data_IF_988263402211
#
_entry.id   IF_988263402211
#
_cell.length_a   1.000
_cell.length_b   1.000
_cell.length_c   1.000
_cell.angle_alpha   90.00
_cell.angle_beta   90.00
_cell.angle_gamma   90.00
#
_symmetry.space_group_name_H-M   'P 1'
#
loop_
_entity.id
_entity.type
_entity.pdbx_description
1 polymer ?
#
# COMPACT_ATOMS: atom_id res chain seq x y z
N UNK A 1 28.21 1.48 9.52
CA UNK A 1 27.82 2.76 9.75
C UNK A 1 25.96 2.92 9.05
N UNK A 2 25.58 3.71 10.36
CA UNK A 2 24.34 4.34 10.39
C UNK A 2 23.33 4.60 9.54
N UNK A 3 22.60 4.12 8.83
CA UNK A 3 22.18 4.43 7.76
C UNK A 3 20.51 4.96 8.17
N UNK A 4 20.53 5.69 8.57
CA UNK A 4 19.90 6.69 9.36
C UNK A 4 18.98 7.61 8.11
N UNK A 5 17.66 7.28 7.82
CA UNK A 5 17.06 7.90 6.74
C UNK A 5 15.62 8.85 7.39
N UNK A 6 15.23 9.61 6.50
CA UNK A 6 14.22 10.10 6.67
C UNK A 6 12.91 9.62 6.09
N UNK A 7 11.65 9.38 6.35
CA UNK A 7 10.55 8.60 5.63
C UNK A 7 9.61 9.57 5.90
N UNK A 8 8.55 9.86 4.82
CA UNK A 8 7.75 10.17 4.68
C UNK A 8 6.12 9.71 4.80
N UNK A 9 5.29 9.74 5.34
CA UNK A 9 3.75 8.58 5.01
C UNK A 9 3.01 9.13 4.47
N UNK A 10 2.69 9.40 3.53
CA UNK A 10 1.43 10.19 3.29
C UNK A 10 0.04 9.57 3.87
N UNK A 11 -0.57 10.62 4.38
CA UNK A 11 -2.13 10.57 4.87
C UNK A 11 -3.22 11.41 3.88
N UNK A 12 -2.51 12.42 3.31
CA UNK A 12 -3.54 13.28 2.56
C UNK A 12 -4.58 12.45 1.20
N UNK A 13 -5.32 13.07 1.02
CA UNK A 13 -6.17 12.14 -0.24
C UNK A 13 -5.97 12.32 -1.49
N UNK A 14 -5.93 11.23 -1.89
CA UNK A 14 -5.99 11.89 -3.50
C UNK A 14 -7.26 12.49 -3.94
N UNK A 15 -6.87 13.24 -5.51
CA UNK A 15 -7.83 13.72 -5.81
C UNK A 15 -8.96 12.42 -6.48
N UNK A 16 -10.19 12.13 -5.72
CA UNK A 16 -10.95 11.00 -5.45
C UNK A 16 -11.51 10.38 -7.10
N UNK A 17 -10.97 9.26 -7.24
CA UNK A 17 -10.86 9.10 -9.22
C UNK A 17 -10.65 9.49 -10.26
N UNK A 18 -10.18 10.56 -9.78
CA UNK A 18 -9.28 11.37 -11.17
C UNK A 18 -7.39 10.91 -10.83
N UNK A 19 -7.29 9.85 -11.77
CA UNK A 19 -6.19 9.68 -11.71
C UNK A 19 -5.20 10.77 -12.33
N UNK A 20 -5.38 11.91 -13.26
CA UNK A 20 -4.41 12.73 -13.98
C UNK A 20 -4.06 13.54 -12.41
N UNK A 21 -4.86 14.69 -11.76
CA UNK A 21 -5.13 15.34 -10.83
C UNK A 21 -4.77 14.81 -9.77
N UNK A 22 -4.76 13.29 -9.30
CA UNK A 22 -4.15 12.64 -8.19
C UNK A 22 -2.36 12.55 -8.58
N UNK A 23 -1.85 12.35 -9.88
CA UNK A 23 -0.72 12.33 -10.46
C UNK A 23 -0.25 13.41 -9.81
N UNK A 24 -0.90 14.68 -10.52
CA UNK A 24 -0.21 15.80 -10.51
C UNK A 24 -0.12 16.25 -8.74
N UNK A 25 -0.66 15.91 -8.09
CA UNK A 25 -0.92 16.05 -6.60
C UNK A 25 0.28 15.29 -6.36
N UNK A 26 0.50 13.74 -6.42
CA UNK A 26 1.92 12.96 -5.45
C UNK A 26 3.09 13.31 -6.18
N UNK A 27 3.02 14.00 -7.66
CA UNK A 27 4.33 14.53 -7.42
C UNK A 27 4.81 15.51 -6.39
N UNK A 28 3.68 16.54 -6.72
CA UNK A 28 3.55 17.69 -5.35
C UNK A 28 3.97 17.47 -4.39
N UNK A 29 3.74 16.33 -3.54
CA UNK A 29 4.03 15.56 -2.22
C UNK A 29 5.21 15.33 -2.53
N UNK A 30 5.51 14.50 -3.02
CA UNK A 30 7.10 14.12 -3.82
C UNK A 30 8.38 14.61 -3.21
N UNK A 31 7.96 16.03 -4.29
CA UNK A 31 8.86 16.89 -4.42
C UNK A 31 8.80 18.00 -2.75
N UNK A 32 8.04 17.74 -2.37
CA UNK A 32 7.98 18.09 -0.30
C UNK A 32 8.15 17.49 0.05
N UNK A 33 8.39 15.95 0.16
CA UNK A 33 9.07 15.01 0.99
C UNK A 33 10.69 15.47 0.71
N UNK A 34 11.27 15.55 -0.54
CA UNK A 34 12.22 15.26 -0.98
C UNK A 34 13.06 16.83 -0.13
N UNK A 35 11.78 17.70 -0.05
CA UNK A 35 12.59 19.48 0.36
C UNK A 35 12.85 19.07 1.63
N UNK A 36 11.95 18.40 2.58
CA UNK A 36 11.90 17.79 3.92
C UNK A 36 13.51 16.93 4.01
N UNK A 37 13.87 16.72 3.16
CA UNK A 37 15.42 15.65 3.17
C UNK A 37 14.80 13.89 3.24
N UNK A 38 13.34 13.76 2.76
CA UNK A 38 13.24 11.96 2.96
C UNK A 38 14.13 11.45 1.85
N UNK A 39 13.85 9.95 2.06
CA UNK A 39 14.28 9.30 1.08
C UNK A 39 13.89 8.24 0.66
N UNK A 40 12.51 8.15 1.41
CA UNK A 40 11.31 6.73 1.45
C UNK A 40 9.82 7.57 1.42
N UNK A 41 9.62 7.65 0.38
CA UNK A 41 7.58 8.16 0.98
C UNK A 41 7.13 6.79 0.44
N UNK A 42 5.59 6.75 1.51
CA UNK A 42 4.74 5.87 1.64
C UNK A 42 3.94 6.29 0.99
N UNK A 43 3.02 6.08 0.10
CA UNK A 43 1.69 6.23 0.16
C UNK A 43 0.57 5.15 0.41
N UNK A 44 -0.75 5.07 0.92
CA UNK A 44 -1.76 4.66 0.95
C UNK A 44 -2.54 3.49 -0.11
N UNK A 45 -3.16 2.36 0.35
CA UNK A 45 -3.54 1.79 -0.34
C UNK A 45 -4.86 2.41 -1.33
N UNK A 46 -4.51 1.68 -3.06
CA UNK A 46 -5.00 2.47 -3.70
C UNK A 46 -5.22 4.16 -3.74
N UNK A 47 -3.94 4.70 -3.60
CA UNK A 47 -3.91 6.02 -3.83
C UNK A 47 -3.99 6.79 -5.02
N UNK A 48 -3.43 5.53 -5.89
CA UNK A 48 -3.70 6.02 -7.36
C UNK A 48 -5.30 5.44 -8.15
N UNK A 49 -6.57 6.00 -8.27
CA UNK A 49 -6.71 7.50 -8.49
C UNK A 49 -7.77 7.36 -6.67
N UNK A 50 -7.51 6.53 -5.81
CA UNK A 50 -8.68 6.47 -4.87
C UNK A 50 -9.33 5.19 -4.88
N UNK A 51 -9.62 4.87 -3.08
CA UNK A 51 -9.42 3.57 -2.75
C UNK A 51 -11.74 3.59 -3.39
N UNK A 52 -11.90 2.65 -4.23
CA UNK A 52 -13.14 2.62 -4.20
C UNK A 52 -14.18 2.15 -3.22
N UNK A 53 -14.70 3.23 -2.46
CA UNK A 53 -15.15 3.37 -1.25
C UNK A 53 -16.90 2.63 -1.11
N UNK A 54 -17.12 3.04 -2.69
CA UNK A 54 -18.64 2.36 -2.78
C UNK A 54 -19.14 1.10 -2.88
N UNK A 55 -17.89 0.17 -2.83
CA UNK A 55 -17.82 -1.44 -2.60
C UNK A 55 -18.67 -1.85 -1.39
N UNK A 56 -17.93 -0.66 0.03
CA UNK A 56 -19.37 -1.50 1.23
C UNK A 56 -19.88 -0.27 1.61
N UNK A 57 -20.16 0.34 0.41
CA UNK A 57 -21.84 0.98 0.25
C UNK A 57 -23.12 0.33 -0.13
N UNK A 58 -22.35 -0.30 -1.30
CA UNK A 58 -23.55 -1.05 -2.17
C UNK A 58 -23.61 -2.34 -2.19
N UNK A 59 -24.84 -2.89 -1.98
CA UNK A 59 -25.17 -3.92 -1.94
C UNK A 59 -24.96 -4.94 -3.68
N UNK A 60 -24.47 -6.16 -3.36
CA UNK A 60 -24.34 -7.22 -3.95
C UNK A 60 -25.63 -7.47 -4.82
N UNK A 61 -25.82 -8.03 -6.24
CA UNK A 61 -27.02 -7.87 -7.04
C UNK A 61 -28.17 -6.90 -6.65
N UNK A 62 -28.56 -6.26 -5.62
CA UNK A 62 -29.63 -5.45 -5.79
C UNK A 62 -29.02 -3.88 -6.48
N UNK A 63 -27.98 -3.64 -6.58
CA UNK A 63 -27.43 -2.31 -6.48
C UNK A 63 -26.28 -2.51 -7.81
N UNK A 64 -26.58 -3.66 -8.21
CA UNK A 64 -25.37 -3.65 -9.55
C UNK A 64 -25.52 -2.67 -10.39
N UNK A 65 -26.69 -2.04 -10.91
CA UNK A 65 -26.91 -0.79 -11.94
C UNK A 65 -25.70 0.43 -11.36
N UNK A 66 -26.05 0.86 -10.09
CA UNK A 66 -25.00 2.09 -9.09
C UNK A 66 -23.62 1.42 -9.18
N UNK A 67 -23.70 -0.26 -9.03
CA UNK A 67 -22.07 -0.22 -8.93
C UNK A 67 -21.57 -0.41 -11.05
N UNK A 68 -21.82 -0.40 -11.55
CA UNK A 68 -21.50 -0.67 -13.27
C UNK A 68 -21.06 1.17 -13.56
N UNK A 69 -21.97 1.73 -13.16
CA UNK A 69 -21.95 3.82 -13.06
C UNK A 69 -20.32 4.05 -12.12
N UNK A 70 -20.22 3.16 -10.99
CA UNK A 70 -19.16 3.68 -10.44
C UNK A 70 -18.31 3.05 -11.04
N UNK A 71 -18.06 2.06 -11.57
CA UNK A 71 -16.88 0.75 -11.84
C UNK A 71 -16.41 1.82 -13.65
N UNK A 72 -17.05 1.68 -13.94
CA UNK A 72 -16.63 2.60 -15.17
C UNK A 72 -15.89 3.51 -14.83
N UNK A 73 -16.17 4.39 -13.79
CA UNK A 73 -15.37 5.85 -13.49
C UNK A 73 -13.98 5.34 -12.94
N UNK A 74 -14.07 4.39 -12.21
CA UNK A 74 -12.82 3.59 -11.57
C UNK A 74 -11.88 3.14 -12.84
N UNK A 75 -12.68 2.40 -13.50
CA UNK A 75 -11.79 1.45 -14.69
C UNK A 75 -11.17 2.53 -15.67
N UNK A 76 -11.40 3.42 -15.67
CA UNK A 76 -11.07 4.47 -16.86
C UNK A 76 -10.09 5.31 -16.21
N UNK A 77 -9.74 5.64 -14.70
CA UNK A 77 -8.91 6.32 -13.98
C UNK A 77 -7.71 5.07 -13.13
N UNK A 78 -7.80 3.79 -13.80
CA UNK A 78 -6.97 3.02 -12.86
C UNK A 78 -5.33 2.91 -13.99
N UNK A 79 -4.61 2.88 -12.97
CA UNK A 79 -2.96 2.84 -13.31
C UNK A 79 -3.01 1.96 -14.58
N UNK A 80 -2.38 1.99 -15.73
CA UNK A 80 -2.03 0.74 -16.66
C UNK A 80 -0.62 0.98 -16.81
N UNK A 81 0.67 0.13 -16.32
CA UNK A 81 1.77 0.51 -16.38
C UNK A 81 2.29 0.20 -17.73
N UNK A 82 1.54 -0.70 -18.56
CA UNK A 82 2.00 -0.62 -20.41
C UNK A 82 2.06 0.57 -20.82
N UNK A 83 0.50 1.57 -20.49
CA UNK A 83 0.83 2.87 -21.00
C UNK A 83 1.50 4.10 -20.36
N UNK A 84 2.65 3.65 -19.39
CA UNK A 84 3.30 4.25 -18.74
C UNK A 84 2.52 5.60 -17.78
N UNK A 85 1.22 5.11 -17.26
CA UNK A 85 0.72 5.89 -16.12
C UNK A 85 1.44 6.36 -14.94
N UNK A 86 2.69 5.29 -14.58
CA UNK A 86 3.33 5.93 -13.50
C UNK A 86 4.21 6.55 -13.77
N UNK A 87 4.62 6.97 -14.73
CA UNK A 87 6.40 7.41 -15.73
C UNK A 87 6.44 9.31 -14.55
N UNK A 88 5.49 9.71 -14.73
CA UNK A 88 5.38 11.26 -13.67
C UNK A 88 6.28 10.51 -12.24
N UNK A 89 5.64 9.90 -11.66
CA UNK A 89 6.00 9.14 -10.55
C UNK A 89 7.67 8.81 -10.74
N UNK A 90 7.77 7.78 -11.15
CA UNK A 90 9.35 7.25 -11.80
C UNK A 90 10.40 8.43 -12.04
N UNK A 91 9.45 9.29 -12.95
CA UNK A 91 10.54 10.79 -13.00
C UNK A 91 10.87 11.29 -11.88
N UNK A 92 9.90 11.81 -10.78
CA UNK A 92 9.71 12.33 -9.59
C UNK A 92 10.97 11.89 -8.87
N UNK A 93 10.97 10.10 -8.58
CA UNK A 93 11.75 9.40 -7.81
C UNK A 93 13.12 9.51 -8.29
N UNK A 94 13.25 9.53 -9.42
CA UNK A 94 15.07 9.83 -9.94
C UNK A 94 15.57 11.19 -9.95
N UNK A 95 14.35 11.99 -9.80
CA UNK A 95 14.57 13.20 -9.93
C UNK A 95 15.11 14.21 -8.63
N UNK A 96 14.20 13.12 -7.60
CA UNK A 96 14.81 13.52 -6.10
C UNK A 96 15.51 12.79 -5.19
N UNK A 97 16.20 11.27 -5.54
CA UNK A 97 16.87 10.21 -5.58
C UNK A 97 15.89 9.76 -3.99
N UNK A 98 14.75 9.64 -4.46
CA UNK A 98 13.57 9.34 -3.36
C UNK A 98 13.07 7.83 -3.63
N UNK A 99 12.91 7.00 -2.77
CA UNK A 99 12.60 5.16 -3.20
C UNK A 99 11.27 5.77 -2.80
N UNK A 100 10.12 4.77 -3.26
CA UNK A 100 8.58 5.15 -3.10
C UNK A 100 8.07 3.61 -3.56
N UNK A 101 7.10 3.69 -2.53
CA UNK A 101 6.09 2.57 -2.13
C UNK A 101 4.56 3.12 -2.13
N UNK A 102 3.62 3.14 -3.13
CA UNK A 102 2.88 3.20 -3.34
C UNK A 102 1.44 2.10 -3.74
N UNK A 103 0.21 2.45 -3.07
CA UNK A 103 -0.89 1.46 -3.33
C UNK A 103 -1.37 2.43 -4.42
N UNK A 104 -1.80 1.01 -5.61
CA UNK A 104 -2.61 1.50 -6.83
C UNK A 104 -3.94 1.00 -7.02
N UNK A 105 -4.86 1.24 -7.61
CA UNK A 105 -5.75 0.17 -8.66
C UNK A 105 -5.29 -0.10 -9.62
N UNK A 106 -5.03 -1.04 -10.51
CA UNK A 106 -3.75 -1.80 -11.63
C UNK A 106 -5.27 -1.90 -12.63
N UNK A 107 -4.86 -1.96 -13.38
CA UNK A 107 -5.60 -2.40 -14.77
C UNK A 107 -4.79 -3.08 -15.83
N UNK A 108 -5.27 -4.26 -16.34
CA UNK A 108 -3.98 -5.20 -17.51
C UNK A 108 -4.59 -5.18 -18.55
N UNK A 109 -3.89 -4.26 -19.21
CA UNK A 109 -4.16 -4.41 -20.84
C UNK A 109 -3.38 -5.23 -21.26
N UNK A 110 -2.89 -6.30 -20.90
CA UNK A 110 -1.64 -7.19 -21.68
C UNK A 110 -2.92 -8.57 -21.60
N UNK A 111 -3.87 -8.39 -20.81
CA UNK A 111 -4.63 -9.84 -21.04
C UNK A 111 -6.10 -9.44 -21.84
N UNK A 112 -7.07 -9.70 -20.45
CA UNK A 112 -8.42 -7.98 -21.07
C UNK A 112 -8.61 -6.97 -21.35
N UNK A 113 -7.60 -6.60 -20.89
CA UNK A 113 -7.98 -4.58 -20.57
C UNK A 113 -9.31 -4.20 -19.60
N UNK A 114 -9.99 -5.17 -19.19
CA UNK A 114 -11.18 -5.00 -18.57
C UNK A 114 -11.06 -5.18 -16.93
N UNK A 115 -9.97 -6.21 -16.12
CA UNK A 115 -10.26 -6.73 -15.05
C UNK A 115 -8.81 -5.81 -14.34
N UNK A 116 -9.63 -5.24 -12.83
CA UNK A 116 -9.29 -3.88 -12.20
C UNK A 116 -8.17 -4.90 -11.24
N UNK A 117 -6.98 -4.55 -10.31
CA UNK A 117 -6.47 -5.39 -9.21
C UNK A 117 -5.85 -4.31 -8.68
N UNK A 118 -6.06 -4.66 -6.68
CA UNK A 118 -5.86 -3.60 -6.26
C UNK A 118 -3.79 -3.91 -5.99
N UNK A 119 -3.23 -3.09 -6.24
CA UNK A 119 -1.91 -3.66 -6.69
C UNK A 119 -0.64 -2.36 -5.55
N UNK A 120 0.69 -2.65 -5.62
CA UNK A 120 1.48 -1.94 -4.57
C UNK A 120 2.68 -2.21 -5.60
N UNK A 121 3.02 -1.06 -5.84
CA UNK A 121 4.42 -0.94 -6.50
C UNK A 121 5.56 -0.07 -5.60
N UNK A 122 6.76 -0.55 -6.00
CA UNK A 122 8.41 -0.09 -5.21
C UNK A 122 9.19 0.17 -6.13
N UNK A 123 9.40 1.64 -6.24
CA UNK A 123 10.16 2.17 -7.40
C UNK A 123 11.15 2.61 -6.41
N UNK A 124 12.42 2.46 -7.32
CA UNK A 124 13.86 2.88 -6.52
C UNK A 124 14.44 4.15 -6.81
N UNK A 125 15.09 4.52 -6.14
CA UNK A 125 15.70 5.86 -6.26
C UNK A 125 16.21 6.50 -7.60
N UNK A 126 16.48 5.43 -8.81
CA UNK A 126 16.89 5.89 -9.75
C UNK A 126 15.65 5.88 -10.91
N UNK A 127 14.17 5.63 -10.27
CA UNK A 127 12.78 5.74 -11.24
C UNK A 127 13.05 4.27 -11.65
N UNK A 128 13.39 3.13 -11.51
CA UNK A 128 12.97 2.05 -11.98
C UNK A 128 12.00 1.60 -10.68
N UNK A 129 10.99 0.42 -11.37
CA UNK A 129 10.33 0.01 -11.25
C UNK A 129 10.68 -1.42 -10.42
N UNK A 130 11.11 -1.73 -9.41
CA UNK A 130 11.49 -2.72 -8.73
C UNK A 130 10.28 -4.30 -8.40
N UNK A 131 9.32 -3.85 -8.16
CA UNK A 131 8.12 -4.44 -8.02
C UNK A 131 6.76 -3.99 -8.12
N UNK A 132 6.07 -4.94 -8.66
CA UNK A 132 4.37 -4.87 -8.71
C UNK A 132 3.74 -5.88 -7.76
N UNK A 133 3.30 -5.59 -6.56
CA UNK A 133 2.21 -6.51 -6.05
C UNK A 133 1.11 -6.67 -6.14
N UNK A 134 0.51 -7.51 -6.93
CA UNK A 134 -1.05 -7.28 -6.68
C UNK A 134 -1.55 -8.39 -5.62
N UNK A 135 -2.63 -7.33 -4.49
CA UNK A 135 -3.14 -8.09 -3.65
C UNK A 135 -3.80 -9.83 -3.38
N UNK A 136 -3.62 -10.82 -3.24
CA UNK A 136 -3.70 -12.32 -3.30
C UNK A 136 -5.55 -12.20 -3.12
N UNK A 137 -5.68 -11.61 -2.17
CA UNK A 137 -7.74 -12.02 -1.94
C UNK A 137 -7.99 -10.45 -1.77
N UNK A 138 -8.75 -10.18 -2.64
CA UNK A 138 -9.60 -8.66 -1.93
C UNK A 138 -10.84 -9.55 -1.39
N UNK A 139 -10.79 -8.06 0.05
CA UNK A 139 -11.44 -8.42 1.27
C UNK A 139 -13.39 -8.40 0.27
N UNK A 140 -13.76 -9.57 1.08
CA UNK A 140 -15.65 -9.87 0.40
C UNK A 140 -15.71 -8.72 -0.42
N UNK A 141 -16.11 -7.46 -0.23
CA UNK A 141 -16.91 -6.74 -1.11
C UNK A 141 -16.01 -6.12 -2.10
N UNK A 142 -14.68 -5.95 -1.87
CA UNK A 142 -13.93 -5.64 -2.88
C UNK A 142 -14.08 -6.52 -3.94
N UNK A 143 -14.75 -8.24 -4.05
CA UNK A 143 -14.39 -8.65 -4.95
C UNK A 143 -15.60 -8.58 -6.10
N UNK A 144 -15.86 -7.88 -5.98
CA UNK A 144 -16.98 -7.22 -6.75
C UNK A 144 -16.84 -6.55 -7.78
N UNK A 145 -15.35 -5.62 -7.84
CA UNK A 145 -14.37 -4.94 -8.23
C UNK A 145 -13.18 -5.35 -8.98
N UNK A 146 -12.35 -6.11 -7.71
CA UNK A 146 -11.15 -6.79 -8.04
C UNK A 146 -10.86 -7.91 -8.36
N UNK A 147 -10.11 -8.36 -9.01
CA UNK A 147 -9.29 -9.89 -9.64
C UNK A 147 -8.58 -10.46 -8.14
N UNK A 148 -8.34 -11.39 -8.46
CA UNK A 148 -6.96 -12.01 -7.53
C UNK A 148 -5.90 -12.00 -7.70
N UNK A 149 -4.72 -11.57 -7.03
CA UNK A 149 -3.04 -11.87 -7.36
C UNK A 149 -2.63 -12.99 -7.01
N UNK A 150 -1.62 -13.00 -7.66
CA UNK A 150 -0.65 -14.22 -7.61
C UNK A 150 0.70 -13.87 -6.88
N UNK A 151 1.22 -14.94 -6.23
CA UNK A 151 2.64 -14.69 -5.46
C UNK A 151 3.57 -14.45 -6.36
N UNK A 152 3.51 -14.11 -7.75
CA UNK A 152 5.11 -13.41 -8.63
C UNK A 152 5.17 -12.08 -8.19
N UNK A 153 4.37 -11.58 -7.43
CA UNK A 153 5.01 -10.23 -7.04
C UNK A 153 5.26 -10.19 -5.44
N UNK A 154 5.25 -11.53 -4.79
CA UNK A 154 5.35 -11.24 -3.17
C UNK A 154 6.48 -11.62 -3.23
N UNK A 155 7.35 -10.25 -3.14
CA UNK A 155 9.11 -9.97 -3.13
C UNK A 155 8.79 -9.20 -2.09
N UNK A 156 10.27 -9.80 -1.82
CA UNK A 156 10.74 -8.16 -1.07
C UNK A 156 12.35 -7.52 -2.00
N UNK A 157 12.31 -6.19 -1.86
CA UNK A 157 13.63 -6.11 -3.03
C UNK A 157 14.37 -4.97 -2.50
N UNK A 158 15.49 -4.86 -2.90
CA UNK A 158 16.89 -4.26 -2.46
C UNK A 158 16.78 -2.75 -3.30
N UNK A 159 16.47 -1.95 -2.58
CA UNK A 159 16.15 -0.18 -2.86
C UNK A 159 17.60 0.14 -1.94
N UNK A 160 17.72 1.52 -2.60
CA UNK A 160 18.61 2.56 -2.25
C UNK A 160 18.60 3.07 -0.82
N UNK A 161 17.45 2.78 0.04
CA UNK A 161 17.30 2.91 1.50
C UNK A 161 17.17 1.28 2.54
N UNK A 162 17.22 0.02 1.69
CA UNK A 162 17.22 -0.82 2.64
C UNK A 162 16.26 -2.19 1.57
N UNK A 163 15.69 -3.02 2.33
CA UNK A 163 15.02 -3.92 1.52
C UNK A 163 13.84 -3.81 2.01
N UNK A 164 12.63 -4.05 0.97
CA UNK A 164 11.06 -3.00 1.12
C UNK A 164 10.79 -4.11 0.67
N UNK A 165 9.74 -4.83 1.49
CA UNK A 165 8.36 -5.62 0.80
C UNK A 165 7.41 -4.81 1.68
N UNK A 166 6.11 -5.20 0.98
CA UNK A 166 4.78 -4.55 1.01
C UNK A 166 3.54 -5.47 1.36
N UNK A 167 2.39 -5.69 1.81
CA UNK A 167 1.52 -6.20 1.97
C UNK A 167 0.07 -5.39 2.32
N UNK A 168 -0.85 -6.17 1.27
CA UNK A 168 -2.22 -4.79 1.28
C UNK A 168 -2.78 -5.34 1.85
N UNK A 169 -3.25 -4.29 3.19
CA UNK A 169 -4.67 -4.48 4.10
C UNK A 169 -4.65 -5.66 4.87
N UNK A 170 -5.84 -6.52 4.66
CA UNK A 170 -5.97 -7.89 5.08
C UNK A 170 -4.83 -9.14 4.89
N UNK A 171 -3.73 -8.96 3.90
CA UNK A 171 -3.07 -9.65 3.62
C UNK A 171 -1.88 -9.63 4.75
N UNK A 172 -2.20 -8.84 5.55
CA UNK A 172 -1.56 -8.78 7.30
C UNK A 172 -1.67 -9.73 7.53
N UNK A 173 -2.73 -9.86 7.71
CA UNK A 173 -3.35 -11.26 8.53
C UNK A 173 -3.39 -12.72 8.01
N UNK A 174 -2.46 -12.60 6.88
CA UNK A 174 -2.00 -14.20 6.28
C UNK A 174 -0.94 -14.58 7.08
N UNK A 175 -0.94 -15.04 8.07
CA UNK A 175 0.79 -15.41 8.55
C UNK A 175 1.27 -16.43 7.61
N UNK A 176 1.22 -17.27 6.49
CA UNK A 176 2.36 -17.51 5.20
C UNK A 176 2.41 -16.72 4.42
N UNK A 177 1.51 -15.70 4.06
CA UNK A 177 2.07 -14.15 3.11
C UNK A 177 3.21 -13.05 4.51
N UNK A 178 2.93 -13.13 5.09
CA UNK A 178 4.19 -12.74 6.55
C UNK A 178 5.27 -13.17 6.68
N UNK A 179 5.14 -14.76 6.60
CA UNK A 179 6.71 -15.77 6.95
C UNK A 179 6.85 -15.36 5.32
N UNK A 180 6.35 -15.57 4.39
CA UNK A 180 7.03 -15.07 2.93
C UNK A 180 7.87 -13.97 2.70
N UNK A 181 7.28 -13.05 3.32
CA UNK A 181 7.68 -11.53 3.52
C UNK A 181 9.12 -11.91 4.22
N UNK A 182 9.34 -12.62 5.50
CA UNK A 182 10.59 -12.59 6.31
C UNK A 182 11.48 -13.40 6.22
N UNK A 183 11.25 -14.65 5.11
CA UNK A 183 12.17 -15.73 4.44
C UNK A 183 12.97 -14.61 3.79
N UNK A 184 12.80 -13.64 2.95
CA UNK A 184 13.37 -12.64 2.36
C UNK A 184 13.90 -11.55 2.64
N UNK A 185 14.03 -11.95 4.01
CA UNK A 185 15.34 -10.91 5.02
C UNK A 185 14.63 -9.68 5.19
N UNK A 186 13.53 -9.08 4.97
CA UNK A 186 13.07 -7.47 5.16
C UNK A 186 13.72 -6.58 6.35
N UNK A 187 13.93 -5.83 5.64
CA UNK A 187 14.26 -4.44 6.64
C UNK A 187 13.11 -3.70 7.06
N UNK A 188 12.06 -2.95 6.16
CA UNK A 188 11.46 -2.39 6.13
C UNK A 188 9.88 -2.78 5.58
N UNK A 189 8.88 -3.09 6.37
CA UNK A 189 7.46 -3.72 6.17
C UNK A 189 6.33 -2.52 5.50
N UNK A 190 6.33 -2.49 4.58
CA UNK A 190 4.52 -1.39 4.22
C UNK A 190 3.67 -2.02 4.26
N UNK A 191 3.02 -1.53 5.12
CA UNK A 191 1.78 -1.74 5.14
C UNK A 191 0.31 -0.78 4.55
N UNK A 192 0.66 -0.59 3.41
CA UNK A 192 -0.72 0.52 3.12
C UNK A 192 -2.30 -0.49 3.62
N UNK A 193 -3.07 0.24 3.78
CA UNK A 193 -4.50 -0.18 4.11
C UNK A 193 -5.74 0.91 3.91
N UNK A 194 -7.04 0.68 3.79
CA UNK A 194 -8.18 0.68 3.71
C UNK A 194 -8.76 0.38 5.75
N UNK A 195 -8.16 -0.57 6.32
CA UNK A 195 -8.64 -0.88 7.97
C UNK A 195 -8.22 0.77 8.66
N UNK A 196 -8.86 0.59 9.36
CA UNK A 196 -8.61 1.43 10.68
C UNK A 196 -8.10 1.27 12.04
N UNK A 197 -8.50 1.72 13.41
CA UNK A 197 -8.34 1.63 14.05
C UNK A 197 -7.66 0.90 15.11
N UNK A 198 -7.74 0.74 16.51
CA UNK A 198 -7.20 -0.14 17.61
C UNK A 198 -6.51 -1.52 17.52
N UNK A 199 -7.47 -2.36 16.58
CA UNK A 199 -7.22 -3.76 16.27
C UNK A 199 -6.44 -4.03 14.92
N UNK A 200 -6.35 -3.05 13.99
CA UNK A 200 -5.54 -2.61 13.19
C UNK A 200 -4.01 -1.95 13.34
N UNK A 201 -3.61 -0.92 14.36
CA UNK A 201 -3.19 -0.91 15.07
C UNK A 201 -1.74 -1.89 15.92
N UNK A 202 -2.82 -2.47 16.62
CA UNK A 202 -2.26 -3.79 17.45
C UNK A 202 -1.46 -4.90 16.42
N UNK A 203 -2.21 -4.94 15.40
CA UNK A 203 -1.42 -5.73 14.51
C UNK A 203 -0.41 -5.36 13.74
N UNK A 204 -0.12 -4.05 13.24
CA UNK A 204 0.95 -3.50 13.25
C UNK A 204 2.15 -3.70 14.14
N UNK A 205 1.60 -3.43 15.23
CA UNK A 205 3.22 -3.75 16.31
C UNK A 205 3.13 -5.20 16.79
N UNK A 206 2.44 -5.92 16.19
CA UNK A 206 2.72 -7.39 16.82
C UNK A 206 3.38 -8.00 15.32
N UNK A 207 3.24 -7.68 13.80
CA UNK A 207 3.81 -7.59 12.84
C UNK A 207 5.10 -7.09 13.17
N UNK A 208 5.70 -5.74 13.95
CA UNK A 208 6.69 -5.35 13.99
C UNK A 208 7.67 -6.29 14.68
N UNK A 209 7.07 -6.73 15.76
CA UNK A 209 7.48 -7.59 17.09
C UNK A 209 7.78 -8.88 15.66
N UNK A 210 7.27 -9.22 15.71
CA UNK A 210 7.07 -11.03 14.90
C UNK A 210 8.81 -10.68 13.76
N UNK A 211 8.21 -9.75 13.08
CA UNK A 211 9.37 -9.78 12.14
C UNK A 211 10.95 -9.22 12.07
N UNK A 212 10.83 -8.84 13.38
CA UNK A 212 12.25 -7.71 13.67
C UNK A 212 12.58 -6.46 12.79
N UNK A 213 11.30 -6.24 12.29
CA UNK A 213 11.19 -5.44 11.27
C UNK A 213 10.89 -3.80 11.32
N UNK A 214 11.27 -2.86 10.94
CA UNK A 214 10.54 -1.14 10.55
C UNK A 214 8.82 -1.84 10.01
N UNK A 215 8.24 -1.63 10.44
CA UNK A 215 6.86 -1.66 10.23
C UNK A 215 6.28 0.01 10.03
N UNK A 216 5.53 0.00 8.69
CA UNK A 216 4.92 1.21 8.37
C UNK A 216 3.76 1.25 7.80
N UNK A 217 2.62 1.76 8.34
CA UNK A 217 1.18 1.35 7.90
C UNK A 217 1.08 3.41 7.31
N UNK A 218 0.04 2.82 6.45
CA UNK A 218 -1.03 4.28 6.05
C UNK A 218 -2.29 3.90 5.34
N UNK A 219 -2.94 4.98 6.07
CA UNK A 219 -4.55 4.85 5.27
C UNK A 219 -4.78 6.13 5.04
N UNK A 220 -5.31 6.04 3.80
CA UNK A 220 -5.91 7.46 3.35
C UNK A 220 -6.96 8.13 4.43
N UNK A 221 -6.60 9.44 5.26
CA UNK A 221 -7.13 10.08 6.11
C UNK A 221 -8.41 11.07 5.05
N UNK A 222 -10.06 10.65 4.92
CA UNK A 222 -10.80 11.33 3.96
C UNK A 222 -11.93 11.09 4.69
N UNK A 223 -12.59 12.53 4.13
CA UNK A 223 -13.99 12.62 4.33
C UNK A 223 -14.93 12.68 3.07
N UNK A 224 -16.39 12.78 3.55
CA UNK A 224 -16.93 12.58 2.59
C UNK A 224 -17.11 14.22 1.95
N UNK A 225 -16.63 15.29 2.45
CA UNK A 225 -16.03 16.82 1.67
C UNK A 225 -14.82 16.66 0.69
N UNK A 226 -14.10 15.62 0.34
CA UNK A 226 -13.05 15.25 -0.03
C UNK A 226 -13.95 14.66 -1.68
N UNK A 227 -14.95 14.18 -1.70
CA UNK A 227 -15.48 13.21 -2.73
C UNK A 227 -16.37 14.12 -3.40
N UNK A 228 -16.00 14.31 -5.24
CA UNK A 228 -16.77 15.25 -5.97
C UNK A 228 -18.19 15.09 -5.78
N UNK A 229 -18.84 16.22 -5.57
CA UNK A 229 -20.48 15.75 -5.55
C UNK A 229 -21.01 15.62 -6.32
N UNK A 230 -20.66 15.86 -7.87
CA UNK A 230 -21.07 15.25 -8.81
C UNK A 230 -20.72 13.58 -8.86
N UNK A 231 -19.90 12.76 -8.57
CA UNK A 231 -19.65 11.44 -8.41
C UNK A 231 -21.34 10.91 -8.72
N UNK A 232 -21.43 9.97 -9.49
CA UNK A 232 -22.89 9.04 -9.06
C UNK A 232 -23.29 8.63 -7.69
N UNK A 233 -24.16 8.72 -7.77
CA UNK A 233 -25.29 8.31 -6.51
C UNK A 233 -24.39 8.79 -5.32
N UNK A 234 -23.86 10.09 -5.42
CA UNK A 234 -22.79 10.71 -4.36
C UNK A 234 -24.26 10.69 -2.71
N UNK A 235 -25.43 11.51 -2.94
CA UNK A 235 -26.23 11.86 -2.01
C UNK A 235 -26.55 10.72 -1.27
N UNK A 236 -26.60 9.60 -2.25
CA UNK A 236 -27.20 8.26 -1.36
C UNK A 236 -25.82 7.40 -0.55
N UNK A 237 -24.77 7.67 -1.03
CA UNK A 237 -23.84 7.01 -0.57
C UNK A 237 -23.02 7.88 0.73
N UNK A 238 -23.15 8.96 0.27
CA UNK A 238 -22.06 9.82 1.35
C UNK A 238 -23.40 11.08 1.59
N UNK A 239 -23.91 10.70 2.62
CA UNK A 239 -25.49 11.40 2.93
C UNK A 239 -24.94 12.54 3.88
N UNK A 240 -23.38 12.17 4.94
CA UNK A 240 -23.37 12.89 6.03
C UNK A 240 -21.83 13.56 5.56
N UNK A 241 -21.68 14.87 4.79
CA UNK A 241 -20.59 15.64 4.81
C UNK A 241 -19.05 15.58 5.48
N UNK A 242 -19.46 15.94 6.37
CA UNK A 242 -18.55 15.46 7.79
C UNK A 242 -17.84 14.17 8.44
N UNK A 243 -18.73 13.30 7.67
CA UNK A 243 -18.20 11.56 7.95
C UNK A 243 -16.80 12.02 7.52
N UNK A 244 -15.77 11.18 8.30
CA UNK A 244 -14.73 10.46 8.49
C UNK A 244 -14.89 9.07 7.59
N UNK A 245 -14.90 9.19 6.47
CA UNK A 245 -15.17 7.95 5.48
C UNK A 245 -13.92 6.83 5.95
N UNK A 246 -12.38 7.58 6.33
CA UNK A 246 -11.65 6.55 6.28
C UNK A 246 -10.87 7.69 7.29
N UNK A 247 -10.32 7.47 8.75
CA UNK A 247 -9.41 8.28 9.55
C UNK A 247 -7.94 8.13 9.32
N UNK A 248 -7.56 7.27 8.29
CA UNK A 248 -6.17 7.19 8.45
C UNK A 248 -5.29 6.08 9.91
N UNK A 249 -5.07 6.86 10.15
CA UNK A 249 -3.90 6.15 11.52
C UNK A 249 -2.65 6.21 10.83
N UNK A 250 -1.94 6.31 10.06
CA UNK A 250 -0.46 6.63 9.72
C UNK A 250 0.35 6.54 10.91
N UNK A 251 1.53 5.31 11.35
CA UNK A 251 1.64 4.63 12.17
C UNK A 251 3.45 4.29 12.07
N UNK A 252 4.35 4.33 12.98
CA UNK A 252 5.29 4.14 12.26
C UNK A 252 5.74 3.30 13.56
N UNK A 253 6.15 1.71 13.61
CA UNK A 253 7.09 1.09 14.47
C UNK A 253 7.77 0.47 14.68
N UNK A 254 8.84 0.12 15.44
CA UNK A 254 10.15 -0.13 15.79
C UNK A 254 10.43 -1.20 15.16
N UNK A 255 11.68 -2.07 14.70
CA UNK A 255 11.57 -3.87 14.86
C UNK A 255 11.22 -3.87 16.80
N UNK A 256 10.82 -5.08 16.32
CA UNK A 256 10.09 -5.72 18.05
C UNK A 256 9.26 -4.84 19.00
N UNK A 257 8.33 -4.05 18.15
CA UNK A 257 7.02 -3.49 18.56
C UNK A 257 7.00 -2.53 19.26
N UNK A 258 7.89 -1.60 19.57
CA UNK A 258 7.85 -0.23 19.97
C UNK A 258 7.39 0.41 19.03
N UNK A 259 6.18 1.92 19.45
CA UNK A 259 5.56 2.99 18.52
C UNK A 259 6.93 3.64 18.84
N UNK A 260 7.16 4.19 17.11
CA UNK A 260 8.30 5.21 16.76
C UNK A 260 7.40 6.39 16.05
N UNK A 261 6.29 6.40 15.58
CA UNK A 261 5.55 7.72 15.25
C UNK A 261 4.16 7.29 14.83
N UNK A 262 3.51 8.47 14.89
CA UNK A 262 1.58 8.42 14.86
C UNK A 262 1.25 7.61 16.04
N UNK A 263 -0.07 7.21 15.99
CA UNK A 263 -0.92 6.91 14.75
C UNK A 263 -1.32 8.62 14.96
N UNK A 264 -1.06 8.78 13.51
CA UNK A 264 -2.14 10.43 12.89
C UNK A 264 -3.97 9.79 12.67
N UNK A 265 -4.53 10.42 13.79
CA UNK A 265 -5.86 9.82 13.57
C UNK A 265 -7.05 10.39 13.18
N UNK A 266 -7.49 11.05 11.95
CA UNK A 266 -8.75 12.05 11.73
C UNK A 266 -7.54 13.80 11.32
N UNK A 267 -6.26 13.07 10.97
CA UNK A 267 -5.67 14.28 10.42
C UNK A 267 -4.93 13.95 8.83
N UNK A 268 -5.21 15.00 8.17
CA UNK A 268 -4.85 14.97 6.94
C UNK A 268 -3.29 15.73 6.63
N UNK A 269 -2.10 15.29 6.59
CA UNK A 269 -0.83 15.07 6.12
C UNK A 269 0.05 14.14 6.23
N UNK A 270 1.40 14.53 6.37
CA UNK A 270 2.67 13.62 5.93
C UNK A 270 3.38 13.42 7.37
N UNK A 271 3.55 11.88 7.76
CA UNK A 271 4.17 11.94 9.14
C UNK A 271 5.46 11.74 8.42
N UNK A 272 6.05 12.70 9.10
CA UNK A 272 7.90 12.66 9.03
C UNK A 272 7.79 11.99 10.30
N UNK A 273 9.65 10.95 9.96
CA UNK A 273 10.32 10.40 10.91
C UNK A 273 11.45 9.94 9.99
N UNK A 274 12.48 9.46 11.49
CA UNK A 274 14.25 9.56 10.68
C UNK A 274 14.02 7.66 11.57
N UNK A 275 14.22 6.54 10.56
CA UNK A 275 14.55 5.64 11.12
C UNK A 275 15.99 4.76 11.08
N UNK A 276 16.57 4.20 11.78
CA UNK A 276 17.78 3.70 11.17
C UNK A 276 17.28 2.26 11.26
N UNK A 277 17.05 2.00 9.60
CA UNK A 277 17.33 0.78 8.68
C UNK A 277 17.97 -0.63 9.78
N UNK A 278 19.16 0.11 10.00
CA UNK A 278 20.04 -1.37 10.50
C UNK A 278 19.68 -2.45 11.79
N UNK A 279 18.83 -1.68 12.44
CA UNK A 279 17.94 -1.89 13.59
C UNK A 279 17.34 -3.13 13.48
N UNK A 280 16.88 -3.61 12.36
CA UNK A 280 15.78 -4.59 11.74
C UNK A 280 16.83 -6.06 12.05
N UNK A 281 17.91 -5.64 11.13
CA UNK A 281 19.22 -6.50 11.00
C UNK A 281 19.33 -7.42 12.46
N UNK A 282 19.55 -6.33 13.60
CA UNK A 282 20.14 -6.45 14.95
C UNK A 282 19.20 -7.28 15.14
N UNK A 283 17.72 -6.71 15.42
CA UNK A 283 16.66 -7.10 16.25
C UNK A 283 16.67 -8.67 16.36
N UNK A 284 16.45 -9.54 15.02
CA UNK A 284 16.68 -10.19 14.60
C UNK A 284 17.74 -11.39 15.36
N UNK A 285 18.44 -10.71 16.06
CA UNK A 285 19.38 -11.68 17.09
C UNK A 285 18.50 -12.16 18.20
N UNK A 286 17.52 -11.33 18.53
CA UNK A 286 16.85 -11.94 20.05
C UNK A 286 15.74 -12.82 19.48
N UNK A 287 14.92 -12.93 18.02
CA UNK A 287 14.27 -13.05 17.62
C UNK A 287 14.20 -13.23 16.13
N UNK A 288 13.72 -14.52 15.66
CA UNK A 288 13.90 -14.91 13.91
C UNK A 288 13.52 -15.80 13.88
N UNK A 289 11.87 -15.49 13.63
CA UNK A 289 10.70 -16.01 12.41
C UNK A 289 11.11 -17.23 11.68
N UNK A 290 11.98 -16.56 10.72
CA UNK A 290 12.69 -17.37 9.65
C UNK A 290 14.18 -17.85 9.91
N UNK A 291 14.43 -17.32 10.65
CA UNK A 291 16.17 -18.04 10.82
C UNK A 291 16.04 -19.08 12.11
N UNK A 292 16.58 -18.41 13.03
CA UNK A 292 16.94 -19.67 14.38
C UNK A 292 16.00 -20.00 14.91
N UNK A 293 14.56 -19.44 15.01
CA UNK A 293 13.55 -20.29 15.30
C UNK A 293 12.38 -21.25 14.02
N UNK A 294 12.85 -21.51 12.92
CA UNK A 294 12.31 -21.32 12.07
C UNK A 294 11.78 -22.91 12.10
N UNK A 295 13.06 -23.92 12.76
CA UNK A 295 12.63 -25.49 13.13
C UNK A 295 11.91 -26.08 11.43
N UNK A 296 13.00 -25.98 10.35
CA UNK A 296 12.49 -26.64 8.89
C UNK A 296 13.21 -28.24 8.64
N UNK A 297 13.43 -28.76 9.83
CA UNK A 297 13.35 -30.14 10.48
C UNK A 297 12.01 -30.75 10.62
N UNK A 298 10.90 -29.45 11.15
CA UNK A 298 9.53 -29.72 11.19
C UNK A 298 8.92 -29.14 10.47
N UNK A 299 9.01 -27.73 10.21
CA UNK A 299 8.01 -27.25 8.98
C UNK A 299 8.64 -26.84 8.00
N UNK A 300 7.84 -27.14 6.99
CA UNK A 300 8.38 -26.39 5.43
C UNK A 300 7.43 -25.62 4.70
N UNK A 301 7.56 -24.61 4.18
CA UNK A 301 6.37 -23.84 3.69
C UNK A 301 7.39 -23.82 2.14
N UNK A 302 6.21 -23.83 1.08
CA UNK A 302 6.78 -24.15 -0.40
C UNK A 302 5.83 -22.99 -0.77
N UNK A 303 6.02 -21.94 -1.68
CA UNK A 303 5.25 -20.52 -2.53
C UNK A 303 5.57 -20.90 -3.82
N UNK A 304 4.51 -21.34 -4.59
CA UNK A 304 4.63 -21.19 -6.15
C UNK A 304 4.77 -19.58 -6.93
N UNK A 305 6.20 -18.97 -7.06
CA UNK A 305 6.00 -17.40 -7.29
C UNK A 305 5.45 -17.35 -9.25
N UNK A 306 5.09 -18.56 -9.72
CA UNK A 306 5.18 -18.23 -11.15
C UNK A 306 4.42 -17.51 -11.47
N UNK A 307 4.36 -16.53 -12.67
CA UNK A 307 3.34 -15.70 -12.74
C UNK A 307 2.34 -16.34 -13.98
N UNK A 308 0.73 -16.39 -13.58
CA UNK A 308 0.20 -17.17 -13.75
C UNK A 308 -0.35 -16.64 -15.05
N UNK A 309 -0.64 -17.13 -16.19
CA UNK A 309 -1.18 -16.60 -17.00
C UNK A 309 -2.42 -17.55 -17.68
N UNK A 310 -3.62 -17.01 -17.98
CA UNK A 310 -4.83 -17.40 -18.61
C UNK A 310 -4.16 -18.43 -20.34
N UNK A 311 -3.49 -18.09 -20.72
CA UNK A 311 -2.98 -18.89 -21.93
C UNK A 311 -1.67 -19.05 -22.24
N UNK A 312 -1.47 -20.59 -22.14
CA UNK A 312 0.38 -20.49 -22.29
C UNK A 312 1.07 -21.18 -23.22
#
# INVERSE_FOLDING_TARGET
MKKNIKVSVIQQPPVYLNLKESIERAVSLIEQSAKEGSKLVVFPETWFPGYPEFVWRLKPGADMKKTDDLFKISQANSVDLKKNHMKPIQEAARKNELVIVAGHQEIDSEISGSTLYNSCIIIDADGKILNNHRKLMPTNPERMVWGFGDASGLNVVETAVGRIGALLCWENYMPLARYAMYSQNIDIYVAPTWDEGKTWIATMQHIAKEGGCWVISCATAIQASDIPSDLPHYNELFPTKDEWVNCGDAVIYKPFGELHAGPMNKEKGILFSEIDVSLSRVSRRRFDATGHYSRPDIFSLKIDKSKKKPVI
#
